data_IF_311298927792
#
_entry.id   IF_311298927792
#
_cell.length_a   1.000
_cell.length_b   1.000
_cell.length_c   1.000
_cell.angle_alpha   90.00
_cell.angle_beta   90.00
_cell.angle_gamma   90.00
#
_symmetry.space_group_name_H-M   'P 1'
#
loop_
_entity.id
_entity.type
_entity.pdbx_description
1 polymer ?
#
# COMPACT_ATOMS: atom_id res chain seq x y z
N UNK A 1 15.77 -34.79 -44.33
CA UNK A 1 17.05 -34.03 -43.97
C UNK A 1 16.91 -32.51 -44.55
N UNK A 2 16.51 -31.56 -43.68
CA UNK A 2 16.49 -30.60 -43.89
C UNK A 2 17.87 -29.99 -44.31
N UNK A 3 18.03 -29.39 -45.95
CA UNK A 3 19.09 -28.57 -45.74
C UNK A 3 19.12 -27.29 -45.33
N UNK A 4 19.65 -27.35 -43.89
CA UNK A 4 20.27 -26.11 -42.96
C UNK A 4 20.79 -25.17 -44.17
N UNK A 5 20.41 -24.10 -44.84
CA UNK A 5 21.45 -23.48 -45.94
C UNK A 5 22.85 -23.03 -44.46
N UNK A 6 23.87 -23.43 -45.35
CA UNK A 6 25.32 -22.95 -44.26
C UNK A 6 25.30 -22.11 -44.68
N UNK A 7 25.15 -20.95 -43.61
CA UNK A 7 25.77 -19.57 -42.90
C UNK A 7 26.92 -19.27 -43.77
N UNK A 8 27.15 -18.17 -44.11
CA UNK A 8 29.17 -17.92 -44.14
C UNK A 8 28.98 -17.69 -43.03
N UNK A 9 30.34 -17.67 -42.71
CA UNK A 9 30.87 -17.06 -41.04
C UNK A 9 30.58 -15.49 -40.73
N UNK A 10 30.31 -14.62 -41.49
CA UNK A 10 30.17 -13.32 -41.41
C UNK A 10 28.51 -13.21 -40.95
N UNK A 11 27.42 -13.92 -42.30
CA UNK A 11 26.68 -14.02 -41.18
C UNK A 11 25.96 -14.92 -40.19
N UNK A 12 26.87 -15.86 -39.92
CA UNK A 12 27.26 -16.54 -38.03
C UNK A 12 27.23 -15.18 -36.73
N UNK A 13 28.31 -14.06 -37.52
CA UNK A 13 29.35 -13.66 -36.84
C UNK A 13 28.28 -12.32 -36.58
N UNK A 14 27.55 -11.95 -37.65
CA UNK A 14 26.22 -10.91 -37.65
C UNK A 14 24.89 -11.64 -37.03
N UNK A 15 24.71 -12.45 -36.52
CA UNK A 15 23.74 -12.75 -36.07
C UNK A 15 24.44 -13.37 -34.55
N UNK A 16 25.43 -13.75 -34.12
CA UNK A 16 25.32 -13.56 -33.17
C UNK A 16 25.34 -12.53 -32.20
N UNK A 17 26.05 -11.02 -33.43
CA UNK A 17 26.00 -9.74 -32.51
C UNK A 17 24.93 -9.66 -32.01
N UNK A 18 24.27 -9.91 -32.89
CA UNK A 18 22.74 -9.35 -32.97
C UNK A 18 21.79 -10.27 -31.83
N UNK A 19 21.91 -11.41 -31.62
CA UNK A 19 21.19 -12.35 -30.47
C UNK A 19 22.15 -11.41 -29.05
N UNK A 20 23.00 -11.33 -28.75
CA UNK A 20 24.25 -10.50 -27.49
C UNK A 20 23.34 -8.94 -27.18
N UNK A 21 23.09 -8.44 -28.88
CA UNK A 21 22.57 -7.17 -28.44
C UNK A 21 21.34 -7.21 -27.84
N UNK A 22 20.17 -8.07 -28.09
CA UNK A 22 19.23 -8.17 -28.03
C UNK A 22 18.87 -9.39 -26.80
N UNK A 23 20.50 -9.68 -26.21
CA UNK A 23 19.72 -10.44 -24.68
C UNK A 23 20.32 -9.16 -23.56
N UNK A 24 21.51 -8.37 -23.71
CA UNK A 24 22.02 -6.96 -23.41
C UNK A 24 20.58 -5.78 -22.92
N UNK A 25 19.88 -6.37 -24.30
CA UNK A 25 18.82 -5.32 -24.07
C UNK A 25 17.26 -5.62 -23.37
N UNK A 26 17.31 -6.96 -23.19
CA UNK A 26 16.04 -7.68 -22.28
C UNK A 26 16.45 -7.25 -20.89
N UNK A 27 17.88 -7.78 -20.60
CA UNK A 27 18.16 -7.26 -19.32
C UNK A 27 18.48 -5.93 -19.11
N UNK A 28 18.65 -5.35 -19.43
CA UNK A 28 18.63 -3.75 -19.40
C UNK A 28 17.32 -3.15 -19.18
N UNK A 29 16.10 -3.53 -20.00
CA UNK A 29 14.50 -3.36 -19.85
C UNK A 29 13.79 -4.25 -18.24
N UNK A 30 14.62 -5.50 -18.54
CA UNK A 30 14.01 -6.07 -17.11
C UNK A 30 14.51 -5.12 -15.83
N UNK A 31 15.68 -5.02 -15.40
CA UNK A 31 16.75 -4.09 -14.49
C UNK A 31 15.57 -2.59 -14.24
N UNK A 32 15.39 -2.29 -15.39
CA UNK A 32 14.91 -0.89 -15.48
C UNK A 32 13.05 -1.11 -14.67
N UNK A 33 12.80 -1.85 -15.52
CA UNK A 33 11.13 -2.52 -14.78
C UNK A 33 10.88 -3.17 -13.73
N UNK A 34 12.25 -3.39 -13.22
CA UNK A 34 12.53 -4.27 -12.21
C UNK A 34 12.22 -3.24 -11.01
N UNK A 35 13.00 -2.36 -11.20
CA UNK A 35 13.12 -1.15 -10.33
C UNK A 35 12.14 0.01 -10.18
N UNK A 36 11.46 -0.08 -10.80
CA UNK A 36 10.15 1.04 -11.42
C UNK A 36 9.52 0.41 -10.21
N UNK A 37 8.84 -0.68 -10.47
CA UNK A 37 7.75 -1.74 -9.60
C UNK A 37 8.39 -1.85 -7.93
N UNK A 38 10.03 -2.14 -8.01
CA UNK A 38 10.23 -2.06 -6.48
C UNK A 38 10.23 -0.82 -5.78
N UNK A 39 10.38 0.75 -6.59
CA UNK A 39 9.93 1.29 -6.49
C UNK A 39 8.72 2.02 -5.51
N UNK A 40 7.82 1.74 -6.85
CA UNK A 40 6.39 1.38 -6.40
C UNK A 40 6.05 0.41 -5.18
N UNK A 41 6.28 -0.16 -4.96
CA UNK A 41 6.73 -1.14 -3.31
C UNK A 41 6.91 -0.51 -2.36
N UNK A 42 8.18 0.48 -2.39
CA UNK A 42 8.29 1.25 -1.13
C UNK A 42 7.81 2.67 -1.18
N UNK A 43 7.30 2.88 -2.20
CA UNK A 43 6.22 3.87 -1.98
C UNK A 43 4.99 3.54 -1.10
N UNK A 44 4.46 2.48 -1.32
CA UNK A 44 3.17 2.25 -1.08
C UNK A 44 3.23 1.64 0.34
N UNK A 45 4.52 0.99 0.95
CA UNK A 45 4.71 0.89 2.35
C UNK A 45 5.16 2.11 2.88
N UNK A 46 5.58 3.10 2.81
CA UNK A 46 5.33 4.75 3.27
C UNK A 46 4.59 5.15 3.51
N UNK A 47 3.62 4.85 2.14
CA UNK A 47 2.21 5.46 2.68
C UNK A 47 0.97 4.84 3.58
N UNK A 48 1.17 3.35 3.51
CA UNK A 48 0.60 2.82 4.44
C UNK A 48 1.34 2.88 6.18
N UNK A 49 2.48 3.44 5.95
CA UNK A 49 2.85 3.76 7.58
C UNK A 49 2.40 4.85 7.87
N UNK A 50 2.66 5.78 6.86
CA UNK A 50 1.68 6.88 7.38
C UNK A 50 0.26 7.29 7.85
N UNK A 51 -0.66 6.31 6.74
CA UNK A 51 -1.96 6.07 7.15
C UNK A 51 -1.88 6.16 8.73
N UNK A 52 -1.49 4.66 8.73
CA UNK A 52 -1.42 3.90 10.43
C UNK A 52 -0.76 5.14 11.37
N UNK A 53 0.19 5.33 10.98
CA UNK A 53 0.07 7.04 11.91
C UNK A 53 -0.74 7.69 12.23
N UNK A 54 -1.41 8.35 11.29
CA UNK A 54 -2.19 8.79 11.16
C UNK A 54 -3.49 8.39 11.86
N UNK A 55 -3.68 7.43 11.88
CA UNK A 55 -4.72 6.99 12.40
C UNK A 55 -4.37 6.99 13.95
N UNK A 56 -3.55 5.96 14.39
CA UNK A 56 -3.09 6.05 15.76
C UNK A 56 -2.79 7.08 16.30
N UNK A 57 -2.70 8.74 16.13
CA UNK A 57 -3.00 9.66 16.30
C UNK A 57 -3.89 10.13 16.57
N UNK A 58 -4.85 9.86 15.75
CA UNK A 58 -6.49 10.38 16.05
C UNK A 58 -6.91 9.61 16.54
N UNK A 59 -7.19 8.61 16.39
CA UNK A 59 -7.34 8.03 17.98
C UNK A 59 -6.54 7.84 19.83
N UNK A 60 -5.82 8.46 19.80
CA UNK A 60 -5.04 9.29 20.83
C UNK A 60 -5.70 10.50 21.31
N UNK A 61 -5.99 11.16 20.21
CA UNK A 61 -6.72 12.36 20.29
C UNK A 61 -8.17 12.44 20.71
N UNK A 62 -8.99 11.24 19.90
CA UNK A 62 -10.02 11.09 20.20
C UNK A 62 -10.48 10.13 21.85
N UNK A 63 -9.77 9.23 22.25
CA UNK A 63 -9.42 8.73 23.42
C UNK A 63 -9.17 9.74 24.64
N UNK A 64 -8.85 10.88 24.48
CA UNK A 64 -8.20 12.20 25.28
C UNK A 64 -9.26 12.84 25.29
N UNK A 65 -10.34 12.83 24.28
CA UNK A 65 -11.79 14.22 24.16
C UNK A 65 -12.31 13.15 24.68
N UNK A 66 -12.83 11.86 24.40
CA UNK A 66 -13.94 11.25 25.05
C UNK A 66 -13.01 11.24 26.98
N UNK A 67 -12.22 11.14 27.09
CA UNK A 67 -11.91 11.19 29.21
C UNK A 67 -12.12 12.88 29.37
N UNK A 68 -12.34 13.90 28.72
CA UNK A 68 -12.62 15.07 28.84
C UNK A 68 -14.05 15.02 28.74
N UNK A 69 -14.74 14.22 28.23
CA UNK A 69 -16.44 14.77 27.77
C UNK A 69 -17.23 13.96 28.71
N UNK A 70 -16.18 13.21 28.98
CA UNK A 70 -17.23 11.35 30.23
C UNK A 70 -17.34 12.41 31.45
N UNK A 71 -16.63 13.14 32.39
CA UNK A 71 -17.20 13.60 33.66
C UNK A 71 -18.23 14.39 33.43
N UNK A 72 -18.39 15.37 32.40
CA UNK A 72 -19.58 16.61 32.00
C UNK A 72 -20.55 15.73 32.14
N UNK A 73 -20.29 14.24 30.91
CA UNK A 73 -21.90 13.43 30.91
C UNK A 73 -22.04 12.90 32.05
N UNK A 74 -21.51 12.46 32.78
CA UNK A 74 -21.48 11.91 34.33
C UNK A 74 -21.48 12.36 35.42
N UNK A 75 -21.97 13.85 35.43
CA UNK A 75 -22.71 14.88 36.31
C UNK A 75 -24.08 14.12 36.33
N UNK A 76 -24.71 13.33 35.51
CA UNK A 76 -25.93 12.65 35.86
C UNK A 76 -25.51 11.45 36.41
N UNK A 77 -25.15 11.03 37.13
CA UNK A 77 -25.89 9.72 38.35
C UNK A 77 -27.57 10.12 38.22
N UNK A 78 -28.68 9.67 37.71
CA UNK A 78 -29.47 9.67 38.17
C UNK A 78 -29.55 8.86 39.53
N UNK A 79 -29.31 9.64 40.94
CA UNK A 79 -29.56 9.30 42.22
C UNK A 79 -31.44 9.38 41.88
N UNK A 80 -31.90 8.10 41.81
CA UNK A 80 -33.05 7.57 41.89
C UNK A 80 -32.94 7.48 43.77
N UNK A 81 -32.79 8.66 44.20
CA UNK A 81 -33.34 8.87 45.66
C UNK A 81 -34.30 9.23 45.66
N UNK A 82 -35.66 9.22 45.81
CA UNK A 82 -37.35 10.00 46.13
C UNK A 82 -36.80 10.48 47.35
N UNK A 83 -36.23 11.94 47.34
CA UNK A 83 -36.27 11.94 48.79
C UNK A 83 -37.76 12.82 48.81
N UNK A 84 -38.80 12.28 49.38
CA UNK A 84 -39.57 12.61 50.33
C UNK A 84 -39.34 13.97 50.96
N UNK A 85 -39.26 15.21 50.66
CA UNK A 85 -39.44 16.25 51.38
C UNK A 85 -40.78 16.44 51.96
N UNK A 86 -41.00 15.96 52.79
CA UNK A 86 -42.12 16.31 53.82
C UNK A 86 -42.05 17.93 53.65
N UNK A 87 -43.35 18.59 53.11
CA UNK A 87 -43.49 19.51 52.82
C UNK A 87 -44.01 20.39 54.18
N UNK A 88 -42.82 20.72 54.80
CA UNK A 88 -43.55 22.09 56.26
C UNK A 88 -43.24 23.23 55.49
N UNK A 89 -44.98 23.84 54.86
CA UNK A 89 -44.85 25.71 54.83
C UNK A 89 -43.38 26.22 55.26
N UNK A 90 -42.62 26.86 54.17
CA UNK A 90 -41.94 27.94 54.09
C UNK A 90 -41.93 28.27 52.73
N UNK A 91 -42.87 29.34 52.35
CA UNK A 91 -42.81 30.16 50.76
C UNK A 91 -41.24 30.76 51.16
N UNK A 92 -40.72 30.45 50.04
CA UNK A 92 -39.64 31.17 49.46
C UNK A 92 -39.20 30.69 47.98
N UNK A 93 -39.58 32.17 47.70
CA UNK A 93 -39.30 32.37 45.66
C UNK A 93 -38.82 31.13 45.20
N UNK A 94 -39.23 30.92 44.06
CA UNK A 94 -37.77 30.03 43.34
C UNK A 94 -36.56 31.31 43.20
N UNK A 95 -35.45 30.61 43.65
CA UNK A 95 -34.83 32.11 43.25
C UNK A 95 -34.31 31.85 41.85
N UNK A 96 -34.23 32.43 40.73
CA UNK A 96 -34.04 33.51 39.56
C UNK A 96 -32.78 32.48 39.18
N UNK A 97 -31.94 32.69 40.42
CA UNK A 97 -30.51 32.00 40.00
C UNK A 97 -30.50 30.18 39.98
N UNK A 98 -31.49 29.56 40.49
CA UNK A 98 -31.55 28.13 40.28
C UNK A 98 -31.80 28.24 39.19
N UNK A 99 -32.99 28.50 38.70
CA UNK A 99 -33.45 28.28 37.33
C UNK A 99 -32.48 28.71 35.92
N UNK A 100 -31.60 29.79 35.88
CA UNK A 100 -30.34 30.00 35.38
C UNK A 100 -30.05 29.06 35.12
N UNK A 101 -28.88 28.53 36.29
CA UNK A 101 -28.11 27.62 36.87
C UNK A 101 -28.16 25.91 36.01
N UNK A 102 -29.29 25.42 36.25
CA UNK A 102 -30.03 24.62 35.50
C UNK A 102 -30.36 24.30 34.41
N UNK A 103 -30.87 25.63 33.43
CA UNK A 103 -30.75 25.71 32.43
C UNK A 103 -29.46 25.80 31.43
N UNK A 104 -28.43 26.23 31.95
CA UNK A 104 -26.68 26.43 31.80
C UNK A 104 -26.31 24.89 31.34
N UNK A 105 -26.59 24.45 32.37
CA UNK A 105 -26.26 22.59 32.83
C UNK A 105 -26.59 22.18 32.03
N UNK A 106 -27.60 21.96 31.87
CA UNK A 106 -28.51 21.18 30.84
C UNK A 106 -27.94 21.73 29.11
N UNK A 107 -28.15 22.82 28.99
CA UNK A 107 -27.30 23.18 27.85
C UNK A 107 -25.83 22.80 27.56
N UNK A 108 -25.01 22.90 28.67
CA UNK A 108 -23.77 22.53 28.71
C UNK A 108 -23.75 20.33 28.15
N UNK A 109 -24.49 19.69 28.96
CA UNK A 109 -24.88 18.72 28.44
C UNK A 109 -25.12 18.40 27.18
N UNK A 110 -26.43 19.00 26.83
CA UNK A 110 -26.72 18.78 25.30
C UNK A 110 -25.74 19.02 23.87
N UNK A 111 -24.92 20.37 24.30
CA UNK A 111 -23.79 20.68 23.60
C UNK A 111 -22.79 19.74 23.29
N UNK A 112 -22.28 19.27 24.70
CA UNK A 112 -21.06 18.29 25.14
C UNK A 112 -21.75 16.80 24.26
N UNK A 113 -22.85 16.43 24.17
CA UNK A 113 -23.45 15.10 23.70
C UNK A 113 -23.46 15.24 22.55
N UNK A 114 -23.87 16.22 21.69
CA UNK A 114 -23.96 16.42 20.56
C UNK A 114 -22.31 16.31 20.17
N UNK A 115 -21.54 17.25 20.77
CA UNK A 115 -20.19 17.14 20.11
C UNK A 115 -19.63 16.14 19.96
N UNK A 116 -19.99 14.78 21.55
CA UNK A 116 -19.45 13.95 21.22
C UNK A 116 -19.77 12.84 20.41
N UNK A 117 -21.15 12.72 19.68
CA UNK A 117 -22.16 12.05 18.38
C UNK A 117 -21.34 12.65 17.29
N UNK A 118 -21.18 13.71 17.28
CA UNK A 118 -20.23 14.33 16.01
C UNK A 118 -18.74 13.45 15.70
N UNK A 119 -18.67 14.08 16.87
CA UNK A 119 -16.64 13.51 16.62
C UNK A 119 -16.17 11.81 16.60
N UNK A 120 -17.76 11.07 17.38
CA UNK A 120 -17.76 9.88 17.23
C UNK A 120 -17.89 9.26 15.49
N UNK A 121 -18.90 10.29 14.83
CA UNK A 121 -19.15 9.46 13.47
C UNK A 121 -17.95 10.19 12.78
N UNK A 122 -17.07 11.30 13.00
CA UNK A 122 -16.18 11.62 12.33
C UNK A 122 -14.95 10.42 12.45
N UNK A 123 -14.76 9.76 13.68
CA UNK A 123 -13.67 8.74 13.71
C UNK A 123 -14.43 7.58 12.94
N UNK A 124 -15.36 7.11 12.90
CA UNK A 124 -15.77 5.73 12.36
C UNK A 124 -15.74 5.84 10.78
N UNK A 125 -15.84 7.38 10.39
CA UNK A 125 -15.37 7.35 8.63
C UNK A 125 -14.31 7.69 8.03
N UNK A 126 -12.89 7.98 9.59
CA UNK A 126 -11.69 7.73 9.25
C UNK A 126 -11.60 6.28 9.72
N UNK A 127 -11.81 5.54 10.35
CA UNK A 127 -11.26 3.88 10.28
C UNK A 127 -12.08 3.52 9.49
N UNK A 128 -13.11 3.82 8.80
CA UNK A 128 -13.78 2.79 7.25
C UNK A 128 -12.80 3.09 6.19
N UNK A 129 -12.26 4.96 6.01
CA UNK A 129 -11.47 5.17 4.89
C UNK A 129 -9.93 4.61 4.94
N UNK A 130 -9.36 4.27 6.09
CA UNK A 130 -8.25 3.50 7.10
C UNK A 130 -8.33 2.44 6.25
N UNK A 131 -9.42 1.66 6.70
CA UNK A 131 -9.58 0.48 6.30
C UNK A 131 -9.95 0.25 4.54
N UNK A 132 -10.05 0.97 4.14
CA UNK A 132 -10.45 1.07 2.63
C UNK A 132 -9.22 1.31 1.68
N UNK A 133 -8.78 2.63 2.25
CA UNK A 133 -7.18 2.69 2.22
C UNK A 133 -5.83 1.60 2.09
N UNK A 134 -5.64 1.02 3.10
CA UNK A 134 -5.02 -0.24 3.58
C UNK A 134 -5.25 -0.93 2.85
N UNK A 135 -6.67 -1.59 2.14
CA UNK A 135 -7.10 -2.77 1.99
C UNK A 135 -6.70 -2.52 0.58
N UNK A 136 -6.71 -1.40 -0.27
CA UNK A 136 -6.47 -1.27 -1.82
C UNK A 136 -4.67 -1.23 -2.17
N UNK A 137 -4.45 -0.65 -0.80
CA UNK A 137 -2.38 -0.59 -1.21
C UNK A 137 -2.11 -2.21 -0.73
N UNK A 138 -2.89 -2.53 -0.04
CA UNK A 138 -2.15 -4.44 0.28
C UNK A 138 -2.32 -5.38 -1.12
N UNK A 139 -3.69 -4.86 -1.62
CA UNK A 139 -4.16 -5.56 -3.09
C UNK A 139 -3.30 -4.72 -4.28
N UNK A 140 -2.97 -3.79 -4.12
CA UNK A 140 -2.33 -3.07 -5.26
C UNK A 140 -0.59 -3.62 -5.24
N UNK A 141 -0.35 -3.91 -4.02
CA UNK A 141 1.12 -4.38 -3.79
C UNK A 141 1.20 -5.97 -4.08
N UNK A 142 0.03 -7.01 -3.87
CA UNK A 142 0.15 -8.07 -4.25
C UNK A 142 0.13 -7.98 -6.10
N UNK A 143 -0.55 -7.31 -6.53
CA UNK A 143 -0.64 -7.31 -7.73
C UNK A 143 0.48 -6.92 -8.60
N UNK A 144 1.53 -6.02 -7.87
CA UNK A 144 3.04 -6.01 -8.47
C UNK A 144 3.54 -6.93 -8.02
N UNK A 145 3.47 -7.57 -7.36
CA UNK A 145 4.34 -8.81 -7.00
C UNK A 145 4.12 -10.40 -7.67
N UNK A 146 2.52 -9.72 -7.94
CA UNK A 146 2.20 -11.44 -9.53
C UNK A 146 2.57 -10.95 -10.46
N UNK A 147 2.86 -9.51 -10.95
CA UNK A 147 3.09 -9.08 -12.02
C UNK A 147 4.71 -9.07 -12.50
N UNK A 148 5.35 -8.98 -11.24
CA UNK A 148 7.47 -9.23 -10.79
C UNK A 148 7.35 -10.17 -11.36
N UNK A 149 6.91 -11.44 -10.56
CA UNK A 149 6.99 -12.44 -10.86
C UNK A 149 6.94 -13.55 -12.15
N UNK A 150 5.79 -12.34 -12.99
CA UNK A 150 5.63 -13.41 -13.81
C UNK A 150 6.19 -12.72 -15.21
N UNK A 151 6.92 -11.53 -15.14
CA UNK A 151 7.96 -10.99 -15.89
C UNK A 151 9.36 -11.19 -15.75
N UNK A 152 9.59 -11.93 -14.57
CA UNK A 152 10.91 -12.09 -14.49
C UNK A 152 10.74 -13.60 -14.73
N UNK A 153 9.55 -14.17 -14.81
CA UNK A 153 9.96 -15.76 -15.65
C UNK A 153 9.65 -15.55 -16.61
N UNK A 154 9.25 -14.92 -17.42
CA UNK A 154 9.59 -14.51 -19.22
C UNK A 154 10.91 -13.73 -19.81
N UNK A 155 11.42 -13.24 -18.84
CA UNK A 155 12.62 -12.83 -18.81
C UNK A 155 13.30 -14.19 -18.81
N UNK A 156 13.71 -14.88 -17.60
CA UNK A 156 14.74 -15.62 -17.43
C UNK A 156 13.93 -16.94 -18.45
N UNK A 157 12.92 -17.41 -18.85
CA UNK A 157 12.76 -18.20 -20.67
C UNK A 157 13.04 -17.48 -21.52
N UNK A 158 13.39 -16.03 -21.61
CA UNK A 158 13.57 -15.88 -23.30
C UNK A 158 15.39 -15.89 -22.86
N UNK A 159 15.74 -15.27 -21.69
CA UNK A 159 17.05 -15.38 -21.51
C UNK A 159 17.77 -16.62 -21.79
N UNK A 160 17.15 -17.87 -21.41
CA UNK A 160 17.84 -18.92 -21.34
C UNK A 160 17.73 -19.68 -23.38
N UNK A 161 16.58 -19.21 -24.07
CA UNK A 161 16.67 -19.39 -25.29
C UNK A 161 17.51 -18.49 -25.94
N UNK A 162 17.65 -17.78 -25.61
CA UNK A 162 18.96 -16.55 -26.12
C UNK A 162 20.14 -17.12 -25.97
N UNK A 163 20.82 -17.53 -24.63
CA UNK A 163 21.90 -18.19 -24.10
C UNK A 163 22.05 -19.55 -25.14
N UNK A 164 20.76 -20.17 -25.47
CA UNK A 164 21.22 -21.29 -25.86
C UNK A 164 21.26 -21.17 -27.38
N UNK A 165 20.90 -20.03 -27.99
CA UNK A 165 21.20 -19.60 -29.66
C UNK A 165 22.38 -19.12 -29.76
N UNK A 166 22.66 -18.22 -28.87
CA UNK A 166 24.27 -17.73 -29.37
C UNK A 166 25.38 -18.95 -28.95
N UNK A 167 25.08 -20.37 -27.85
CA UNK A 167 25.73 -21.08 -27.76
C UNK A 167 26.04 -21.56 -29.17
N UNK A 168 24.61 -22.20 -29.81
CA UNK A 168 24.61 -22.93 -30.98
C UNK A 168 25.48 -22.04 -31.98
N UNK A 169 25.47 -20.90 -32.06
CA UNK A 169 26.11 -19.74 -33.25
C UNK A 169 27.46 -20.03 -33.24
N UNK A 170 27.85 -19.72 -31.83
CA UNK A 170 29.27 -20.11 -31.21
C UNK A 170 29.98 -21.05 -31.69
N UNK A 171 29.30 -22.28 -31.80
CA UNK A 171 29.76 -23.86 -32.21
C UNK A 171 29.28 -24.17 -33.81
N UNK A 172 28.50 -23.32 -34.19
CA UNK A 172 28.61 -23.37 -36.01
C UNK A 172 29.73 -22.54 -36.29
N UNK A 173 30.09 -21.36 -35.66
CA UNK A 173 31.07 -20.65 -36.13
C UNK A 173 32.45 -21.13 -36.47
N UNK A 174 32.83 -22.28 -34.60
CA UNK A 174 33.70 -22.57 -34.70
C UNK A 174 34.11 -23.81 -35.61
N UNK A 175 32.99 -24.94 -35.75
CA UNK A 175 33.10 -25.36 -36.63
C UNK A 175 33.74 -24.87 -37.93
N UNK A 176 32.93 -23.80 -38.26
CA UNK A 176 33.29 -23.76 -40.12
C UNK A 176 34.64 -23.00 -39.94
N UNK A 177 35.28 -22.15 -38.74
CA UNK A 177 36.68 -21.89 -38.77
C UNK A 177 37.64 -23.28 -38.78
N UNK A 178 37.44 -24.07 -38.19
CA UNK A 178 38.13 -25.49 -38.01
C UNK A 178 38.16 -25.93 -39.55
N UNK A 179 36.92 -26.27 -39.52
CA UNK A 179 37.09 -26.87 -41.50
C UNK A 179 37.55 -26.08 -42.86
N UNK A 180 37.25 -24.91 -42.46
CA UNK A 180 37.68 -23.98 -43.19
C UNK A 180 39.67 -23.43 -43.68
N UNK A 181 40.24 -24.38 -41.98
CA UNK A 181 41.33 -23.68 -41.64
C UNK A 181 42.12 -24.93 -41.85
N UNK A 182 41.94 -25.99 -42.76
CA UNK A 182 42.95 -27.06 -43.15
C UNK A 182 43.11 -26.62 -45.30
N UNK A 183 43.62 -25.53 -45.55
CA UNK A 183 43.73 -25.31 -46.88
C UNK A 183 44.84 -24.24 -47.41
N UNK A 184 45.86 -23.83 -46.10
CA UNK A 184 47.04 -23.19 -46.56
C UNK A 184 48.32 -23.96 -46.25
N UNK A 185 48.39 -25.37 -47.10
CA UNK A 185 49.35 -25.94 -47.65
C UNK A 185 49.63 -26.45 -48.78
N UNK A 186 50.01 -25.44 -50.05
CA UNK A 186 51.11 -25.32 -50.49
C UNK A 186 50.94 -23.67 -51.36
#
# INVERSE_FOLDING_TARGET
MSSEMIKSPMQLKYELDNTKNELVALLNSWKKKSAEWSGRIVTFRADLKEIDAVMAATELSYTAYCALAKPILGVIKPSSSPLQVKQSKRESLPSESSVTSSVVLNQILSVTQAAVELENNRIDRLRDEHQTQSTFIHQKSKEIYRLLNEEKKNVDSYTTLLQSKIQGLEEQYALQTQTNGLGRGL
#
